data_IF_584474081484
#
_entry.id   IF_584474081484
#
_cell.length_a   1.000
_cell.length_b   1.000
_cell.length_c   1.000
_cell.angle_alpha   90.00
_cell.angle_beta   90.00
_cell.angle_gamma   90.00
#
_symmetry.space_group_name_H-M   'P 1'
#
loop_
_entity.id
_entity.type
_entity.pdbx_description
1 polymer ?
#
# COMPACT_ATOMS: atom_id res chain seq x y z
N UNK A 1 22.92 8.44 21.30
CA UNK A 1 21.67 6.89 20.45
C UNK A 1 21.94 7.54 18.60
N UNK A 2 22.46 6.93 18.08
CA UNK A 2 22.58 6.18 16.57
C UNK A 2 21.26 6.79 16.42
N UNK A 3 21.82 7.65 15.44
CA UNK A 3 20.27 8.58 14.50
C UNK A 3 19.40 7.31 13.94
N UNK A 4 18.17 7.89 13.99
CA UNK A 4 17.33 6.79 13.35
C UNK A 4 17.98 6.35 11.76
N UNK A 5 18.21 5.08 11.72
CA UNK A 5 18.26 4.72 9.92
C UNK A 5 17.42 5.40 9.20
N UNK A 6 17.69 6.19 8.04
CA UNK A 6 16.57 6.84 7.17
C UNK A 6 16.56 6.12 6.29
N UNK A 7 17.62 5.36 5.95
CA UNK A 7 17.19 4.80 4.87
C UNK A 7 18.06 2.94 5.18
N UNK A 8 18.12 2.04 4.99
CA UNK A 8 18.50 0.62 4.83
C UNK A 8 19.46 0.48 3.90
N UNK A 9 19.05 0.81 2.52
CA UNK A 9 20.34 0.64 1.64
C UNK A 9 21.40 2.08 1.65
N UNK A 10 20.99 3.08 1.55
CA UNK A 10 22.05 3.70 2.06
C UNK A 10 23.18 3.06 3.10
N UNK A 11 22.52 2.76 4.11
CA UNK A 11 23.66 1.90 5.07
C UNK A 11 24.32 1.01 4.66
N UNK A 12 23.52 0.35 4.00
CA UNK A 12 24.12 -1.15 2.96
C UNK A 12 25.59 -0.40 2.32
N UNK A 13 25.02 0.49 1.54
CA UNK A 13 26.10 1.10 0.04
C UNK A 13 27.00 1.36 0.94
N UNK A 14 27.02 2.51 2.32
CA UNK A 14 27.90 3.15 2.92
C UNK A 14 29.13 2.47 3.36
N UNK A 15 28.61 0.80 4.10
CA UNK A 15 29.65 -0.11 5.01
C UNK A 15 30.28 -1.14 4.03
N UNK A 16 29.75 -1.37 3.09
CA UNK A 16 29.81 -2.69 1.75
C UNK A 16 30.84 -2.63 1.06
N UNK A 17 32.16 -3.41 1.04
CA UNK A 17 32.93 -3.44 -0.27
C UNK A 17 31.78 -4.02 -1.36
N UNK A 18 32.53 -3.34 -2.85
CA UNK A 18 31.26 -3.23 -3.82
C UNK A 18 31.18 -5.20 -4.35
N UNK A 19 32.13 -6.13 -4.10
CA UNK A 19 32.19 -7.21 -4.44
C UNK A 19 31.21 -7.71 -3.68
N UNK A 20 30.83 -7.77 -2.10
CA UNK A 20 29.91 -7.87 -1.12
C UNK A 20 28.90 -7.69 -1.18
N UNK A 21 28.64 -6.04 -1.55
CA UNK A 21 27.88 -5.32 -1.90
C UNK A 21 26.30 -6.19 -3.16
N UNK A 22 27.47 -6.42 -4.17
CA UNK A 22 26.84 -6.94 -5.15
C UNK A 22 26.12 -8.29 -4.31
N UNK A 23 26.79 -9.28 -4.44
CA UNK A 23 25.81 -10.54 -3.61
C UNK A 23 24.75 -10.13 -2.45
N UNK A 24 25.32 -9.26 -1.54
CA UNK A 24 24.06 -8.71 -0.36
C UNK A 24 22.91 -8.24 -1.30
N UNK A 25 22.85 -7.32 -2.37
CA UNK A 25 21.95 -7.03 -2.74
C UNK A 25 20.89 -8.41 -4.17
N UNK A 26 21.73 -8.96 -4.43
CA UNK A 26 21.54 -10.20 -4.95
C UNK A 26 20.41 -11.09 -3.66
N UNK A 27 20.95 -10.79 -2.73
CA UNK A 27 20.01 -11.92 -1.42
C UNK A 27 18.91 -11.14 -0.96
N UNK A 28 19.21 -9.98 -0.71
CA UNK A 28 18.23 -8.95 -0.30
C UNK A 28 17.36 -8.44 -1.22
N UNK A 29 17.71 -8.25 -2.66
CA UNK A 29 16.19 -7.49 -3.26
C UNK A 29 15.86 -8.33 -4.75
N UNK A 30 16.53 -9.35 -4.20
CA UNK A 30 16.48 -10.86 -6.06
C UNK A 30 17.55 -10.40 -6.98
N UNK A 31 17.67 -8.94 -7.24
CA UNK A 31 18.80 -8.50 -8.12
C UNK A 31 18.70 -7.16 -8.39
N UNK A 32 19.87 -6.19 -8.70
CA UNK A 32 20.06 -5.20 -9.01
C UNK A 32 18.48 -4.55 -9.69
N UNK A 33 18.20 -3.08 -9.35
CA UNK A 33 17.03 -2.88 -10.79
C UNK A 33 17.78 -1.64 -11.62
N UNK A 34 17.29 -1.19 -12.49
CA UNK A 34 18.06 -0.45 -13.43
C UNK A 34 17.02 0.84 -13.01
N UNK A 35 18.08 1.78 -12.49
CA UNK A 35 17.36 3.09 -12.05
C UNK A 35 16.37 3.78 -13.11
N UNK A 36 15.19 4.77 -13.22
CA UNK A 36 14.69 5.27 -13.65
C UNK A 36 14.97 6.72 -13.90
N UNK A 37 15.85 7.01 -15.34
CA UNK A 37 16.07 8.31 -15.18
C UNK A 37 14.62 9.46 -15.23
N UNK A 38 14.14 10.51 -14.38
CA UNK A 38 12.91 10.99 -14.67
C UNK A 38 13.37 13.13 -15.39
N UNK A 39 12.72 13.66 -15.51
CA UNK A 39 12.43 14.66 -16.43
C UNK A 39 12.80 15.75 -14.98
N UNK A 40 13.65 16.84 -15.71
CA UNK A 40 14.61 17.11 -14.69
C UNK A 40 12.85 18.76 -14.23
N UNK A 41 12.37 18.59 -14.35
CA UNK A 41 11.05 19.60 -14.20
C UNK A 41 10.28 18.36 -13.09
N UNK A 42 10.40 17.10 -12.90
CA UNK A 42 9.86 16.38 -11.80
C UNK A 42 10.88 16.16 -10.58
N UNK A 43 12.03 16.50 -10.46
CA UNK A 43 13.42 16.62 -10.10
C UNK A 43 13.35 17.66 -9.10
N UNK A 44 13.44 18.70 -10.29
CA UNK A 44 12.79 20.49 -9.13
C UNK A 44 11.65 20.48 -8.46
N UNK A 45 10.53 19.45 -8.55
CA UNK A 45 9.36 19.84 -7.94
C UNK A 45 9.50 18.98 -7.06
N UNK A 46 10.27 17.41 -7.31
CA UNK A 46 10.57 17.08 -6.19
C UNK A 46 11.09 17.67 -4.85
N UNK A 47 12.27 18.45 -5.18
CA UNK A 47 13.55 19.10 -4.16
C UNK A 47 12.65 20.53 -3.97
N UNK A 48 11.87 21.13 -4.41
CA UNK A 48 11.62 22.48 -3.99
C UNK A 48 9.95 21.75 -3.34
N UNK A 49 9.48 20.79 -3.09
CA UNK A 49 8.47 20.11 -2.15
C UNK A 49 9.05 19.04 -1.02
N UNK A 50 10.19 19.00 -0.93
CA UNK A 50 10.61 18.70 -0.02
C UNK A 50 10.32 16.77 -0.15
N UNK A 51 10.12 16.47 -1.14
CA UNK A 51 10.11 14.85 -0.74
C UNK A 51 11.00 14.05 -1.58
N UNK A 52 11.26 12.74 -1.23
CA UNK A 52 12.01 11.70 -2.00
C UNK A 52 11.25 11.29 -2.88
N UNK A 53 12.42 10.74 -4.45
CA UNK A 53 11.82 11.20 -5.79
C UNK A 53 12.82 9.73 -6.33
N UNK A 54 12.27 8.68 -6.16
CA UNK A 54 12.70 6.67 -6.37
C UNK A 54 12.16 6.68 -7.79
N UNK A 55 13.08 5.95 -8.53
CA UNK A 55 12.22 5.06 -10.00
C UNK A 55 13.16 4.20 -10.44
N UNK A 56 12.25 3.15 -10.23
CA UNK A 56 13.21 1.19 -10.76
C UNK A 56 12.36 1.06 -12.28
N UNK A 57 13.26 0.41 -13.03
CA UNK A 57 12.49 -0.44 -14.13
C UNK A 57 12.24 -2.20 -13.48
N UNK A 58 11.77 -3.35 -13.69
CA UNK A 58 10.90 -4.85 -13.92
C UNK A 58 10.86 -5.23 -14.87
N UNK A 59 11.50 -5.31 -16.21
CA UNK A 59 11.44 -6.00 -17.20
C UNK A 59 11.16 -7.50 -17.10
N UNK A 60 10.25 -7.61 -18.23
CA UNK A 60 10.13 -9.07 -18.80
C UNK A 60 10.77 -9.61 -20.49
N UNK A 61 11.17 -10.82 -20.37
CA UNK A 61 11.63 -11.22 -21.71
C UNK A 61 10.88 -10.89 -22.89
N UNK A 62 11.01 -10.80 -23.74
CA UNK A 62 10.41 -10.40 -25.53
C UNK A 62 9.56 -11.42 -25.56
N UNK A 63 8.62 -11.56 -25.37
CA UNK A 63 7.49 -12.73 -26.59
C UNK A 63 7.70 -12.15 -27.70
N UNK A 64 7.20 -13.48 -28.65
CA UNK A 64 7.22 -13.50 -29.74
C UNK A 64 5.42 -13.36 -30.36
N UNK A 65 4.34 -13.55 -29.47
CA UNK A 65 3.23 -13.12 -29.58
C UNK A 65 2.65 -12.21 -28.71
N UNK A 66 3.20 -11.59 -28.04
CA UNK A 66 2.82 -10.33 -27.64
C UNK A 66 3.79 -9.19 -27.25
N UNK A 67 2.92 -8.13 -27.86
CA UNK A 67 4.15 -6.59 -27.12
C UNK A 67 3.86 -6.70 -25.64
N UNK A 68 5.30 -6.19 -25.07
CA UNK A 68 5.31 -5.49 -23.38
C UNK A 68 4.62 -4.94 -23.15
N UNK A 69 3.73 -4.94 -22.45
CA UNK A 69 2.79 -4.10 -21.74
C UNK A 69 3.27 -3.42 -20.35
N UNK A 70 4.09 -2.34 -20.87
CA UNK A 70 4.51 -1.76 -19.84
C UNK A 70 4.17 -0.84 -19.21
N UNK A 71 4.04 -0.56 -18.04
CA UNK A 71 2.96 0.47 -17.45
C UNK A 71 3.96 0.92 -16.00
N UNK A 72 4.29 2.13 -15.80
CA UNK A 72 4.31 3.27 -14.69
C UNK A 72 3.18 2.48 -13.34
N UNK A 73 3.83 2.37 -12.49
CA UNK A 73 2.92 2.44 -11.10
C UNK A 73 3.74 3.25 -10.35
N UNK A 74 3.28 3.42 -9.26
CA UNK A 74 3.56 4.34 -7.92
C UNK A 74 3.01 4.51 -6.33
N UNK A 75 3.65 4.71 -5.82
CA UNK A 75 3.19 4.63 -4.34
C UNK A 75 3.54 5.97 -3.48
N UNK A 76 2.58 6.76 -2.87
CA UNK A 76 3.00 8.25 -2.30
C UNK A 76 2.92 7.50 -0.54
N UNK A 77 3.84 7.91 -0.11
CA UNK A 77 4.11 7.85 1.42
C UNK A 77 4.15 9.49 1.77
N UNK A 78 3.85 10.09 2.83
CA UNK A 78 3.34 11.36 3.56
C UNK A 78 3.36 11.41 4.91
N UNK A 79 3.85 12.10 5.70
CA UNK A 79 2.96 12.66 6.73
C UNK A 79 1.66 13.53 6.80
N UNK A 80 1.45 13.48 7.67
CA UNK A 80 0.04 15.20 8.05
C UNK A 80 0.87 16.12 7.63
N UNK A 81 -0.11 17.42 7.56
CA UNK A 81 0.18 18.77 7.45
C UNK A 81 0.20 19.08 9.01
N UNK A 82 -0.91 19.82 9.21
CA UNK A 82 -1.25 20.49 10.18
C UNK A 82 -1.94 19.69 11.50
N UNK A 83 -1.56 20.27 12.50
CA UNK A 83 -1.86 19.96 13.94
C UNK A 83 -3.48 18.89 14.02
N UNK A 84 -2.92 17.63 14.71
CA UNK A 84 -4.41 16.98 15.27
C UNK A 84 -5.15 17.40 15.98
N UNK A 85 -4.93 18.95 16.45
CA UNK A 85 -5.80 19.92 17.18
C UNK A 85 -6.71 20.76 16.05
N UNK A 86 -6.39 20.73 15.07
CA UNK A 86 -6.97 22.28 14.28
C UNK A 86 -8.12 21.11 13.50
N UNK A 87 -8.85 22.29 12.67
CA UNK A 87 -10.17 21.75 11.89
C UNK A 87 -9.75 20.84 11.37
N UNK A 88 -11.39 19.70 11.43
CA UNK A 88 -10.78 18.39 10.43
C UNK A 88 -10.80 18.74 8.82
N UNK A 89 -11.59 20.03 8.40
CA UNK A 89 -11.61 20.20 6.95
C UNK A 89 -9.87 20.77 6.43
N UNK A 90 -9.64 22.01 7.23
CA UNK A 90 -8.05 22.13 7.63
C UNK A 90 -7.29 21.29 7.38
N UNK A 91 -7.40 20.18 8.33
CA UNK A 91 -6.19 18.90 8.00
C UNK A 91 -5.95 18.23 6.68
N UNK A 92 -7.32 17.75 6.19
CA UNK A 92 -7.62 17.36 4.98
C UNK A 92 -7.12 18.11 4.20
N UNK A 93 -7.05 19.43 4.08
CA UNK A 93 -7.72 20.32 2.44
C UNK A 93 -5.55 20.67 3.04
N UNK A 94 -5.09 20.75 3.83
CA UNK A 94 -3.66 20.84 3.64
C UNK A 94 -2.65 19.69 3.18
N UNK A 95 -4.10 18.38 3.78
CA UNK A 95 -3.05 17.30 2.93
C UNK A 95 -2.99 17.45 1.75
N UNK A 96 -4.28 17.42 1.03
CA UNK A 96 -4.88 17.22 -0.17
C UNK A 96 -3.86 18.31 -1.04
N UNK A 97 -3.06 19.46 -0.62
CA UNK A 97 -2.27 20.32 -1.14
C UNK A 97 -1.27 19.94 -1.24
N UNK A 98 -0.48 19.53 -0.35
CA UNK A 98 0.66 18.30 -0.39
C UNK A 98 0.72 17.59 -1.62
N UNK A 99 -0.17 16.66 -1.66
CA UNK A 99 -0.56 15.78 -2.32
C UNK A 99 -0.86 15.78 -3.89
N UNK A 100 -1.64 16.72 -4.20
CA UNK A 100 -1.54 17.05 -5.55
C UNK A 100 -0.23 17.11 -6.15
N UNK A 101 0.80 18.31 -5.40
CA UNK A 101 1.95 18.28 -5.54
C UNK A 101 2.80 17.19 -5.96
N UNK A 102 2.75 16.00 -4.95
CA UNK A 102 2.97 15.10 -5.60
C UNK A 102 2.80 13.90 -6.45
N UNK A 103 1.26 13.93 -6.94
CA UNK A 103 0.45 13.68 -8.10
C UNK A 103 1.14 14.22 -9.49
N UNK A 104 1.50 15.26 -9.26
CA UNK A 104 1.93 16.65 -10.31
C UNK A 104 3.23 15.56 -11.19
N UNK A 105 4.26 15.26 -9.93
CA UNK A 105 5.18 15.32 -9.90
C UNK A 105 4.98 13.33 -10.81
N UNK A 106 4.29 12.79 -10.02
CA UNK A 106 3.70 11.38 -10.74
C UNK A 106 3.64 11.27 -12.36
N UNK A 107 2.81 12.87 -12.81
CA UNK A 107 2.40 12.66 -13.81
C UNK A 107 3.53 13.20 -14.97
N UNK A 108 4.51 13.55 -14.53
CA UNK A 108 5.88 14.00 -14.96
C UNK A 108 6.70 12.98 -15.11
N UNK A 109 6.49 12.00 -14.18
CA UNK A 109 7.23 10.93 -14.30
C UNK A 109 6.65 9.67 -15.22
N UNK A 110 5.14 10.44 -16.00
CA UNK A 110 4.63 9.37 -16.85
C UNK A 110 4.04 8.32 -16.13
N UNK A 111 3.69 8.57 -14.59
CA UNK A 111 2.88 7.64 -13.94
C UNK A 111 1.81 7.28 -14.40
N UNK A 112 1.25 5.89 -15.01
CA UNK A 112 -0.13 5.63 -14.95
C UNK A 112 -0.97 5.06 -14.05
N UNK A 113 -0.52 4.15 -12.68
CA UNK A 113 -1.36 3.96 -11.90
C UNK A 113 -0.82 4.09 -10.95
N UNK A 114 -1.23 5.14 -9.59
CA UNK A 114 -0.89 6.11 -8.86
C UNK A 114 -2.31 5.20 -7.55
N UNK A 115 -1.27 4.66 -6.09
CA UNK A 115 -1.87 4.67 -4.64
C UNK A 115 -1.55 5.30 -3.85
N UNK A 116 -1.87 5.91 -3.29
CA UNK A 116 -1.75 6.89 -1.45
C UNK A 116 -2.00 5.85 -0.83
N UNK A 117 -0.98 6.15 0.68
CA UNK A 117 -1.68 5.37 1.97
C UNK A 117 -2.72 5.14 2.40
N UNK A 118 -3.03 4.18 3.27
CA UNK A 118 -3.87 4.03 3.77
C UNK A 118 -4.50 5.59 4.74
N UNK A 119 -5.85 5.53 4.84
CA UNK A 119 -6.69 6.74 5.82
C UNK A 119 -5.84 8.30 5.29
N UNK A 120 -5.41 8.50 3.49
CA UNK A 120 -4.35 9.15 3.73
C UNK A 120 -4.56 10.85 4.16
N UNK A 121 -6.15 10.89 3.86
CA UNK A 121 -6.82 12.47 4.44
C UNK A 121 -7.07 12.44 5.33
N UNK A 122 -6.22 11.89 6.77
CA UNK A 122 -6.73 12.32 8.03
C UNK A 122 -5.47 11.58 8.96
N UNK A 123 -5.27 11.70 10.16
CA UNK A 123 -4.38 11.47 11.06
C UNK A 123 -4.64 10.35 11.40
N UNK A 124 -4.01 9.35 11.73
CA UNK A 124 -4.17 7.70 11.97
C UNK A 124 -4.58 7.47 13.57
N UNK A 125 -5.52 8.19 13.87
CA UNK A 125 -6.56 8.37 14.81
C UNK A 125 -7.19 7.40 15.86
N UNK A 126 -7.37 6.27 14.83
CA UNK A 126 -7.78 5.21 15.93
C UNK A 126 -7.27 4.44 17.51
N UNK A 127 -5.99 4.86 17.32
CA UNK A 127 -5.65 4.89 19.09
C UNK A 127 -6.44 5.57 19.72
N UNK A 128 -6.87 6.46 19.78
CA UNK A 128 -7.60 7.25 20.48
C UNK A 128 -8.64 6.94 21.25
N UNK A 129 -9.99 5.66 20.01
CA UNK A 129 -10.89 4.91 20.73
C UNK A 129 -11.83 6.07 20.00
N UNK A 130 -11.98 7.78 20.28
CA UNK A 130 -12.68 8.51 20.77
C UNK A 130 -13.54 8.70 19.04
N UNK A 131 -14.65 9.07 19.22
CA UNK A 131 -15.28 8.98 17.77
C UNK A 131 -15.30 10.41 17.58
N UNK A 132 -15.60 11.21 18.16
CA UNK A 132 -15.33 13.11 17.97
C UNK A 132 -14.11 13.40 17.86
N UNK A 133 -13.16 14.38 17.26
CA UNK A 133 -14.09 14.44 15.82
C UNK A 133 -13.89 13.57 14.66
N UNK A 134 -13.11 12.65 15.03
CA UNK A 134 -12.26 11.74 13.90
C UNK A 134 -13.11 10.74 12.95
N UNK A 135 -14.07 10.92 13.26
CA UNK A 135 -15.45 9.97 12.58
C UNK A 135 -15.89 11.25 11.46
N UNK A 136 -15.70 12.24 12.11
CA UNK A 136 -16.30 13.78 10.59
C UNK A 136 -14.89 13.54 9.41
N UNK A 137 -14.01 12.79 9.73
CA UNK A 137 -13.22 12.53 8.42
C UNK A 137 -13.76 11.30 7.19
N UNK A 138 -14.71 10.66 7.78
CA UNK A 138 -15.59 9.97 7.03
C UNK A 138 -16.23 10.49 6.17
N UNK A 139 -16.08 10.11 4.88
CA UNK A 139 -16.97 10.96 3.67
C UNK A 139 -17.83 9.74 2.63
N UNK A 140 -18.36 10.12 1.69
CA UNK A 140 -19.21 8.89 0.61
C UNK A 140 -18.24 9.03 -0.43
N UNK A 141 -18.17 7.70 -0.55
CA UNK A 141 -17.34 7.37 -1.64
C UNK A 141 -17.17 7.67 -3.36
N UNK A 142 -18.82 7.75 -3.54
CA UNK A 142 -19.11 8.38 -4.93
C UNK A 142 -19.49 10.08 -5.22
N UNK A 143 -19.46 10.79 -3.80
CA UNK A 143 -19.53 11.98 -3.87
C UNK A 143 -18.87 13.05 -2.83
N UNK A 144 -18.25 12.19 -1.77
CA UNK A 144 -17.19 12.63 -1.01
C UNK A 144 -16.41 13.91 -1.48
N UNK A 145 -15.85 14.93 -0.98
CA UNK A 145 -15.07 15.70 -1.45
C UNK A 145 -13.58 15.46 -2.19
N UNK A 146 -13.21 14.52 -0.60
CA UNK A 146 -11.82 14.18 -1.52
C UNK A 146 -11.86 12.91 -2.91
N UNK A 147 -12.97 11.89 -3.60
CA UNK A 147 -13.27 11.24 -4.45
C UNK A 147 -13.36 12.76 -5.75
N UNK A 148 -14.02 14.07 -5.20
CA UNK A 148 -14.33 14.67 -6.60
C UNK A 148 -13.19 15.43 -6.80
N UNK A 149 -12.17 15.68 -5.40
CA UNK A 149 -10.54 16.23 -5.49
C UNK A 149 -9.75 15.25 -6.83
N UNK A 150 -10.00 14.17 -6.38
CA UNK A 150 -8.82 12.83 -7.14
C UNK A 150 -9.61 12.90 -8.49
N UNK A 151 -11.04 12.99 -8.68
CA UNK A 151 -11.26 12.47 -10.10
C UNK A 151 -11.08 13.69 -11.07
N UNK A 152 -10.98 14.68 -10.81
CA UNK A 152 -10.09 16.09 -11.35
C UNK A 152 -8.78 15.59 -12.02
N UNK A 153 -8.04 15.15 -11.06
CA UNK A 153 -6.33 14.79 -11.07
C UNK A 153 -6.24 14.13 -11.87
N UNK A 154 -7.07 13.03 -11.73
CA UNK A 154 -7.09 11.46 -12.51
C UNK A 154 -7.61 11.56 -14.04
N UNK A 155 -8.60 12.78 -14.36
CA UNK A 155 -8.52 12.97 -15.79
C UNK A 155 -7.77 13.83 -16.32
N UNK A 156 -7.34 14.83 -15.43
CA UNK A 156 -6.13 15.57 -16.35
C UNK A 156 -5.10 15.05 -16.26
N UNK A 157 -4.58 14.06 -15.69
CA UNK A 157 -3.14 13.45 -15.87
C UNK A 157 -3.05 11.83 -16.54
N UNK A 158 -4.56 11.62 -16.79
CA UNK A 158 -4.98 10.48 -17.95
C UNK A 158 -3.99 9.38 -16.78
N UNK A 159 -4.58 9.06 -15.33
CA UNK A 159 -3.79 8.34 -14.71
C UNK A 159 -5.01 7.37 -13.64
N UNK A 160 -4.75 6.61 -13.46
CA UNK A 160 -5.42 5.56 -12.19
C UNK A 160 -5.25 6.15 -11.34
N UNK A 161 -6.34 6.32 -10.39
CA UNK A 161 -5.74 6.42 -8.93
C UNK A 161 -6.49 5.81 -7.71
N UNK A 162 -6.35 5.69 -6.81
CA UNK A 162 -6.58 4.35 -5.55
C UNK A 162 -6.39 5.44 -4.45
N UNK A 163 -7.35 5.61 -3.74
CA UNK A 163 -7.83 6.51 -2.88
C UNK A 163 -8.22 5.66 -1.36
N UNK A 164 -7.57 5.24 -0.09
CA UNK A 164 -8.16 4.80 0.70
C UNK A 164 -8.39 5.81 1.57
N UNK A 165 -9.42 5.61 2.26
CA UNK A 165 -10.52 6.76 2.71
C UNK A 165 -11.31 6.14 4.19
N UNK A 166 -11.20 6.62 5.04
CA UNK A 166 -12.88 6.37 5.74
C UNK A 166 -14.47 6.76 5.32
N UNK A 167 -14.96 5.74 4.85
CA UNK A 167 -16.17 5.69 4.01
C UNK A 167 -17.14 5.97 4.97
N UNK A 168 -18.05 6.77 4.61
CA UNK A 168 -19.53 7.15 5.24
C UNK A 168 -20.46 6.38 4.86
N UNK A 169 -20.89 5.22 4.88
CA UNK A 169 -22.41 4.83 3.65
C UNK A 169 -23.78 5.65 4.37
N UNK A 170 -23.71 6.55 3.73
CA UNK A 170 -25.19 6.72 3.93
C UNK A 170 -26.41 5.61 3.63
N UNK A 171 -26.49 5.72 2.55
CA UNK A 171 -27.57 4.54 2.35
C UNK A 171 -27.44 3.18 2.94
N UNK A 172 -26.03 3.35 3.95
CA UNK A 172 -26.52 1.97 5.06
C UNK A 172 -26.61 2.53 6.38
N UNK A 173 -27.29 3.56 6.86
CA UNK A 173 -27.01 3.56 8.36
C UNK A 173 -26.10 4.72 8.50
N UNK A 174 -25.40 5.44 7.84
CA UNK A 174 -24.41 6.24 8.18
C UNK A 174 -22.70 5.00 8.81
N UNK A 175 -22.57 4.06 8.24
CA UNK A 175 -21.86 3.12 9.23
C UNK A 175 -20.58 3.54 8.40
N UNK A 176 -19.32 3.27 9.22
CA UNK A 176 -18.30 3.66 9.03
C UNK A 176 -17.53 2.24 8.29
N UNK A 177 -17.03 2.33 7.25
CA UNK A 177 -15.64 1.52 6.74
C UNK A 177 -14.49 2.17 6.36
N UNK A 178 -13.53 0.88 6.26
CA UNK A 178 -12.03 1.34 5.57
C UNK A 178 -12.40 0.97 4.17
N UNK A 179 -12.15 2.07 3.40
CA UNK A 179 -12.67 1.53 1.88
C UNK A 179 -11.42 2.51 0.80
N UNK A 180 -10.67 1.68 0.28
CA UNK A 180 -9.91 2.39 -1.20
C UNK A 180 -11.11 2.56 -2.34
N UNK A 181 -11.03 3.75 -2.88
CA UNK A 181 -11.87 3.67 -3.88
C UNK A 181 -10.90 3.97 -5.37
N UNK A 182 -11.16 3.33 -6.04
CA UNK A 182 -10.88 3.45 -7.67
C UNK A 182 -11.16 4.13 -8.41
N UNK A 183 -10.15 5.29 -8.93
CA UNK A 183 -10.69 6.28 -9.62
C UNK A 183 -10.04 5.92 -11.31
N UNK A 184 -11.12 5.88 -12.28
CA UNK A 184 -10.08 6.07 -13.52
C UNK A 184 -9.59 6.67 -13.98
N UNK A 185 -8.52 6.84 -14.84
CA UNK A 185 -7.64 8.43 -16.12
C UNK A 185 -8.76 8.58 -16.61
N UNK A 186 -10.19 8.47 -17.02
CA UNK A 186 -11.49 8.89 -17.15
C UNK A 186 -11.85 10.26 -16.42
N UNK A 187 -11.41 9.96 -15.19
CA UNK A 187 -12.10 10.21 -14.11
C UNK A 187 -13.04 9.57 -13.28
N UNK A 188 -13.35 8.69 -13.88
CA UNK A 188 -14.89 7.52 -13.24
C UNK A 188 -14.74 7.14 -12.30
N UNK A 189 -15.21 7.26 -11.30
CA UNK A 189 -15.57 5.77 -10.26
C UNK A 189 -15.91 4.74 -10.81
N UNK A 190 -14.42 3.59 -11.07
CA UNK A 190 -14.62 2.23 -11.20
C UNK A 190 -15.32 1.79 -10.44
N UNK A 191 -15.02 1.39 -9.03
CA UNK A 191 -15.84 0.75 -7.65
C UNK A 191 -15.11 1.35 -6.35
N UNK A 192 -14.77 0.73 -5.66
CA UNK A 192 -14.67 0.49 -4.11
C UNK A 192 -14.35 -1.26 -3.45
N UNK A 193 -13.31 -0.80 -2.66
CA UNK A 193 -12.97 -2.48 -2.05
C UNK A 193 -12.88 -1.63 -0.53
N UNK A 194 -13.40 -2.61 0.46
CA UNK A 194 -13.39 -2.45 2.13
C UNK A 194 -12.32 -3.67 2.49
N UNK A 195 -11.80 -2.84 3.84
CA UNK A 195 -10.68 -3.88 4.15
C UNK A 195 -11.26 -4.83 4.86
N UNK A 196 -10.45 -6.20 4.40
CA UNK A 196 -11.32 -7.46 4.82
C UNK A 196 -10.86 -8.21 6.20
N UNK A 197 -9.81 -7.43 6.50
CA UNK A 197 -9.12 -8.11 7.86
C UNK A 197 -8.82 -6.95 8.59
N UNK A 198 -10.09 -6.83 9.71
CA UNK A 198 -9.84 -5.27 10.54
C UNK A 198 -8.66 -5.79 11.93
N UNK A 199 -7.27 -4.93 12.36
CA UNK A 199 -6.92 -5.45 13.31
C UNK A 199 -7.65 -5.14 14.56
N UNK A 200 -7.05 -5.50 16.15
CA UNK A 200 -7.94 -5.59 17.30
C UNK A 200 -6.06 -5.43 18.19
N UNK A 201 -5.10 -4.84 17.31
CA UNK A 201 -3.98 -5.16 18.31
C UNK A 201 -3.21 -3.78 18.68
N UNK A 202 -2.96 -3.84 19.95
CA UNK A 202 -1.77 -2.60 20.17
C UNK A 202 -3.06 -1.21 20.13
N UNK A 203 -2.11 -0.52 19.66
CA UNK A 203 -2.59 0.94 19.01
C UNK A 203 -3.81 1.08 17.79
N UNK A 204 -3.50 -0.13 17.01
CA UNK A 204 -4.61 0.01 15.97
C UNK A 204 -6.30 -0.79 16.48
N UNK A 205 -6.75 -0.24 17.15
CA UNK A 205 -8.32 0.04 17.23
C UNK A 205 -9.27 -0.39 16.93
N UNK A 206 -8.51 -0.46 14.84
CA UNK A 206 -9.34 -0.32 14.42
C UNK A 206 -10.92 -0.45 14.08
N UNK A 207 -11.28 -1.99 14.84
CA UNK A 207 -12.21 -2.57 14.70
C UNK A 207 -13.61 -1.84 15.82
N UNK A 208 -13.22 -0.55 16.46
CA UNK A 208 -13.98 -0.08 17.35
C UNK A 208 -14.62 1.19 16.40
N UNK A 209 -14.30 1.66 15.06
CA UNK A 209 -14.89 2.16 13.76
C UNK A 209 -15.46 1.61 13.01
N UNK A 210 -15.16 0.19 12.68
CA UNK A 210 -15.12 -0.25 11.36
C UNK A 210 -15.32 -1.99 11.16
N UNK A 211 -16.15 -2.39 10.40
CA UNK A 211 -16.19 -4.07 10.94
C UNK A 211 -15.71 -4.55 9.26
N UNK A 212 -15.76 -5.98 9.44
CA UNK A 212 -15.11 -6.56 8.26
C UNK A 212 -15.54 -6.25 6.73
N UNK A 213 -15.18 -6.30 6.36
CA UNK A 213 -15.43 -5.19 4.46
C UNK A 213 -16.67 -6.80 3.75
N UNK A 214 -17.16 -6.08 3.01
CA UNK A 214 -18.52 -6.98 2.88
C UNK A 214 -18.07 -6.65 1.08
N UNK A 215 -17.16 -6.70 0.22
CA UNK A 215 -16.55 -6.39 -0.87
C UNK A 215 -15.99 -7.45 -1.49
N UNK A 216 -15.57 -8.43 -0.81
CA UNK A 216 -14.48 -9.70 -1.31
C UNK A 216 -13.23 -9.05 -1.76
N UNK A 217 -13.04 -10.04 -2.72
CA UNK A 217 -11.86 -9.50 -2.98
C UNK A 217 -11.67 -8.89 -4.50
N UNK A 218 -12.33 -7.47 -4.97
CA UNK A 218 -12.55 -7.32 -6.45
C UNK A 218 -11.23 -6.90 -6.87
N UNK A 219 -11.13 -7.36 -8.57
CA UNK A 219 -9.76 -6.98 -9.05
C UNK A 219 -10.80 -6.32 -10.35
N UNK A 220 -9.75 -5.00 -10.45
CA UNK A 220 -10.14 -4.00 -11.43
C UNK A 220 -9.44 -3.86 -12.43
N UNK A 221 -10.30 -4.11 -13.48
CA UNK A 221 -10.33 -3.84 -14.84
C UNK A 221 -9.76 -2.48 -15.31
N UNK A 222 -8.46 -1.93 -15.66
CA UNK A 222 -8.15 -0.78 -16.43
C UNK A 222 -7.52 -1.05 -17.79
N UNK A 223 -7.20 0.24 -18.08
CA UNK A 223 -6.11 0.14 -19.65
C UNK A 223 -5.31 -0.09 -19.81
N UNK A 224 -3.99 -0.06 -18.21
CA UNK A 224 -3.31 -0.10 -17.95
C UNK A 224 -2.70 -1.54 -16.89
N UNK A 225 -3.89 -2.22 -17.13
CA UNK A 225 -3.99 -3.62 -16.45
C UNK A 225 -5.36 -3.94 -15.03
N UNK A 226 -4.99 -5.30 -14.90
CA UNK A 226 -5.36 -5.25 -13.35
C UNK A 226 -4.96 -5.48 -12.21
N UNK A 227 -5.66 -4.62 -11.57
CA UNK A 227 -5.18 -3.74 -10.04
C UNK A 227 -5.86 -4.18 -8.99
N UNK A 228 -5.99 -4.53 -8.31
CA UNK A 228 -6.29 -4.79 -6.65
C UNK A 228 -5.78 -4.27 -5.53
N UNK A 229 -6.68 -4.08 -4.32
CA UNK A 229 -5.90 -3.66 -3.56
C UNK A 229 -6.20 -4.30 -2.06
N UNK A 230 -4.95 -4.52 -1.43
CA UNK A 230 -4.77 -5.60 0.23
C UNK A 230 -4.83 -4.14 0.90
N UNK A 231 -5.60 -3.80 1.50
CA UNK A 231 -6.00 -2.66 2.55
C UNK A 231 -5.26 -3.28 3.92
N UNK A 232 -4.03 -2.75 4.32
CA UNK A 232 -3.32 -2.52 5.47
C UNK A 232 -2.92 -4.25 6.48
N UNK A 233 -3.81 -4.32 7.37
CA UNK A 233 -3.90 -5.59 8.02
C UNK A 233 -4.09 -6.85 7.33
N UNK A 234 -5.01 -6.64 5.82
CA UNK A 234 -4.90 -7.59 5.42
C UNK A 234 -3.42 -8.39 4.56
N UNK A 235 -2.41 -7.32 4.96
CA UNK A 235 -0.85 -7.76 4.21
C UNK A 235 -0.37 -9.30 5.32
N UNK A 236 -0.96 -9.23 6.49
CA UNK A 236 -0.43 -10.52 7.28
C UNK A 236 -1.30 -12.28 6.81
N UNK A 237 -2.27 -12.23 5.97
CA UNK A 237 -3.23 -12.87 5.51
C UNK A 237 -2.51 -13.86 3.96
N UNK A 238 -1.89 -14.25 4.21
CA UNK A 238 -1.63 -15.41 2.80
C UNK A 238 -2.67 -15.57 1.93
N UNK A 239 -4.08 -15.70 2.19
CA UNK A 239 -5.51 -16.19 1.95
C UNK A 239 -5.81 -14.67 1.29
N UNK A 240 -5.57 -13.72 1.55
CA UNK A 240 -6.33 -12.48 1.25
C UNK A 240 -5.61 -12.17 -0.25
N UNK A 241 -4.27 -12.17 0.05
CA UNK A 241 -3.10 -11.67 -1.06
C UNK A 241 -4.15 -13.13 -2.01
N UNK A 242 -4.02 -14.06 -1.94
CA UNK A 242 -4.29 -15.45 -2.81
C UNK A 242 -5.54 -14.90 -3.42
N UNK A 243 -6.49 -14.57 -3.11
CA UNK A 243 -7.73 -14.49 -3.54
C UNK A 243 -7.73 -13.50 -4.42
N UNK A 244 -7.51 -12.04 -4.72
CA UNK A 244 -6.67 -11.58 -5.18
C UNK A 244 -6.38 -11.65 -6.44
N UNK A 245 -4.81 -12.71 -6.14
CA UNK A 245 -4.40 -13.59 -7.45
C UNK A 245 -5.30 -14.68 -8.07
N UNK A 246 -6.14 -15.42 -7.69
CA UNK A 246 -7.04 -16.37 -8.26
C UNK A 246 -8.31 -15.22 -9.29
N UNK A 247 -8.44 -14.24 -8.46
CA UNK A 247 -9.56 -13.32 -9.39
C UNK A 247 -8.39 -12.77 -10.35
N UNK A 248 -7.32 -12.50 -10.60
CA UNK A 248 -6.41 -12.59 -11.91
C UNK A 248 -5.48 -11.33 -11.78
N UNK A 249 -5.06 -10.67 -11.00
CA UNK A 249 -4.58 -9.63 -10.46
C UNK A 249 -3.20 -9.43 -11.32
N UNK A 250 -2.65 -9.06 -11.50
CA UNK A 250 -1.27 -8.53 -12.09
C UNK A 250 -0.62 -7.38 -11.63
N UNK A 251 -1.12 -6.31 -10.88
CA UNK A 251 -1.15 -5.22 -9.40
C UNK A 251 -1.79 -5.63 -8.31
N UNK A 252 -1.21 -5.97 -7.41
CA UNK A 252 -2.07 -5.68 -5.89
C UNK A 252 -1.07 -4.46 -5.24
N UNK A 253 -1.94 -3.72 -4.77
CA UNK A 253 -1.47 -2.46 -3.69
C UNK A 253 -1.50 -2.86 -2.70
N UNK A 254 -0.97 -2.28 -1.58
CA UNK A 254 -0.87 -2.63 0.03
C UNK A 254 -0.80 -1.11 0.76
N UNK A 255 -1.50 -0.72 0.65
CA UNK A 255 -1.72 0.34 1.64
C UNK A 255 -2.10 0.65 3.02
N UNK A 256 -1.01 0.71 3.60
CA UNK A 256 -0.93 0.73 5.08
C UNK A 256 -0.83 1.92 5.83
N UNK A 257 -0.80 1.78 7.18
CA UNK A 257 -0.26 2.46 8.16
C UNK A 257 -0.07 1.73 9.21
N UNK A 258 0.95 1.98 9.39
CA UNK A 258 2.02 0.50 10.65
C UNK A 258 2.80 1.46 11.05
N UNK A 259 3.41 1.00 12.74
CA UNK A 259 4.54 1.58 13.52
C UNK A 259 5.23 0.45 14.39
N UNK A 260 6.78 0.98 14.81
CA UNK A 260 7.58 0.22 15.40
C UNK A 260 8.35 -0.98 15.36
N UNK A 261 9.04 -1.40 16.24
CA UNK A 261 10.18 -2.69 15.99
C UNK A 261 9.08 -4.18 16.13
N UNK A 262 7.69 -4.14 16.10
CA UNK A 262 7.70 -5.79 15.79
C UNK A 262 6.90 -5.74 14.62
N UNK A 263 6.04 -4.40 13.62
CA UNK A 263 5.78 -4.57 12.64
C UNK A 263 6.85 -4.48 11.21
N UNK A 264 8.08 -3.74 11.89
CA UNK A 264 8.96 -3.11 10.56
C UNK A 264 9.68 -4.34 10.10
N UNK A 265 10.22 -5.44 10.75
CA UNK A 265 10.90 -6.65 10.56
C UNK A 265 9.76 -7.67 9.84
N UNK A 266 8.54 -7.74 9.41
CA UNK A 266 7.46 -8.03 8.37
C UNK A 266 7.44 -7.04 7.24
N UNK A 267 7.40 -6.21 7.53
CA UNK A 267 7.48 -5.31 6.06
C UNK A 267 8.34 -5.98 4.54
N UNK A 268 9.66 -5.97 4.99
CA UNK A 268 10.25 -6.60 3.82
C UNK A 268 9.83 -7.83 3.52
N UNK A 269 8.98 -8.71 4.49
CA UNK A 269 8.43 -10.32 4.06
C UNK A 269 7.34 -10.50 3.15
N UNK A 270 6.27 -9.92 4.11
CA UNK A 270 4.78 -10.40 3.43
C UNK A 270 4.59 -10.02 1.92
N UNK A 271 4.68 -9.16 1.50
CA UNK A 271 4.26 -7.89 0.67
C UNK A 271 4.95 -8.72 -0.72
N UNK A 272 6.51 -8.80 -0.19
CA UNK A 272 7.35 -10.08 -0.91
C UNK A 272 6.73 -10.73 -0.96
N UNK A 273 6.54 -11.80 -0.53
CA UNK A 273 5.87 -13.55 -0.24
C UNK A 273 4.36 -12.86 -1.24
N UNK A 274 3.99 -12.00 -1.04
CA UNK A 274 3.04 -12.33 -1.59
C UNK A 274 2.90 -12.23 -3.62
N UNK A 275 3.92 -11.14 -3.39
CA UNK A 275 4.44 -11.05 -4.97
C UNK A 275 4.70 -12.45 -5.63
N UNK A 276 5.62 -13.68 -4.99
CA UNK A 276 6.14 -14.41 -5.48
C UNK A 276 5.30 -15.56 -5.29
N UNK A 277 4.46 -15.95 -4.28
CA UNK A 277 3.57 -16.69 -4.09
C UNK A 277 2.39 -16.80 -5.33
N UNK A 278 2.09 -15.34 -5.32
CA UNK A 278 1.17 -15.58 -6.64
C UNK A 278 1.43 -15.09 -7.59
N UNK A 279 2.58 -14.73 -8.14
CA UNK A 279 3.05 -14.45 -9.75
C UNK A 279 2.35 -13.28 -9.73
N UNK A 280 2.04 -12.00 -9.19
CA UNK A 280 2.35 -10.91 -9.85
C UNK A 280 2.89 -9.61 -9.25
N UNK A 281 2.81 -8.31 -9.23
CA UNK A 281 3.60 -7.23 -8.71
C UNK A 281 2.50 -7.12 -7.48
N UNK A 282 3.19 -6.57 -6.41
CA UNK A 282 2.46 -5.71 -5.13
C UNK A 282 3.82 -4.30 -4.95
N UNK A 283 2.85 -3.50 -4.82
CA UNK A 283 2.98 -2.19 -4.23
C UNK A 283 2.50 -1.69 -2.65
N UNK A 284 3.82 -2.11 -1.62
CA UNK A 284 3.63 -2.01 -0.51
C UNK A 284 3.92 -0.29 -0.07
N UNK A 285 2.78 0.24 0.32
CA UNK A 285 2.40 1.74 1.03
C UNK A 285 2.85 2.24 2.51
N UNK A 286 3.34 2.86 3.19
CA UNK A 286 3.17 2.92 5.01
C UNK A 286 3.39 4.43 4.67
N UNK A 287 2.57 4.78 5.85
CA UNK A 287 2.87 5.82 6.41
C UNK A 287 3.97 6.55 6.87
N UNK A 288 4.39 8.08 6.83
CA UNK A 288 5.33 8.30 7.57
C UNK A 288 5.43 9.47 8.87
N UNK A 289 5.97 9.20 9.64
CA UNK A 289 6.58 10.35 10.57
C UNK A 289 5.67 9.79 11.80
N UNK A 290 5.54 10.63 13.02
CA UNK A 290 5.00 10.47 14.24
C UNK A 290 3.57 11.10 14.36
N UNK A 291 2.77 11.38 14.85
CA UNK A 291 1.62 12.10 15.09
C UNK A 291 1.20 12.03 16.31
N UNK A 292 0.96 13.27 16.93
CA UNK A 292 0.05 12.93 18.44
C UNK A 292 -1.03 13.74 18.55
N UNK A 293 -1.74 13.32 19.43
CA UNK A 293 -2.74 13.66 19.57
C UNK A 293 -3.03 14.80 21.01
N UNK A 294 -4.68 15.55 20.75
CA UNK A 294 -4.51 15.76 22.13
C UNK A 294 -4.93 15.69 23.85
N UNK A 295 -5.58 14.32 24.13
CA UNK A 295 -5.66 14.21 24.57
C UNK A 295 -4.47 12.21 24.58
N UNK A 296 -4.64 11.77 25.89
CA UNK A 296 -3.44 11.00 25.99
C UNK A 296 -4.62 9.52 25.77
N UNK A 297 -3.94 8.49 25.64
CA UNK A 297 -4.42 7.12 25.38
C UNK A 297 -3.56 5.63 25.52
N UNK A 298 -3.68 4.66 25.31
CA UNK A 298 -3.16 3.78 26.07
C UNK A 298 -2.84 2.14 25.17
N UNK A 299 -1.83 2.15 24.90
CA UNK A 299 -1.68 1.10 24.08
C UNK A 299 -1.78 -0.44 24.35
N UNK A 300 -2.47 -0.62 25.58
CA UNK A 300 -3.00 -2.12 26.23
C UNK A 300 -1.99 -2.96 26.26
N UNK A 301 -0.48 -2.14 26.66
CA UNK A 301 0.87 -2.79 27.20
C UNK A 301 1.46 -2.88 28.49
N UNK A 302 0.69 -2.29 29.40
CA UNK A 302 0.79 -2.03 31.02
C UNK A 302 1.72 -0.81 30.74
N UNK A 303 2.09 0.14 29.86
CA UNK A 303 2.93 1.16 29.65
C UNK A 303 1.84 2.24 30.28
N UNK A 304 2.38 3.82 30.70
CA UNK A 304 1.98 4.92 30.67
C UNK A 304 0.96 5.50 29.64
N UNK A 305 -0.32 6.31 30.11
CA UNK A 305 -0.60 6.79 29.23
C UNK A 305 0.24 8.04 28.68
N UNK A 306 -0.31 8.36 27.11
CA UNK A 306 0.63 8.75 26.32
C UNK A 306 0.15 9.48 24.92
N UNK A 307 0.73 10.44 24.31
CA UNK A 307 0.17 11.46 22.86
C UNK A 307 0.28 10.93 21.78
N UNK A 308 1.58 10.40 21.85
CA UNK A 308 1.97 10.01 20.48
C UNK A 308 1.93 9.00 20.38
N UNK A 309 1.36 8.31 18.69
CA UNK A 309 0.83 7.21 18.29
C UNK A 309 2.56 5.97 18.60
N UNK A 310 3.35 6.63 18.12
CA UNK A 310 4.40 6.01 17.94
C UNK A 310 4.82 6.31 15.84
N UNK A 311 6.17 5.97 15.56
CA UNK A 311 7.26 6.34 14.22
C UNK A 311 6.57 5.19 12.98
N UNK A 312 5.38 6.47 12.36
CA UNK A 312 5.94 5.17 11.01
C UNK A 312 6.53 5.77 10.22
N UNK A 313 7.22 4.51 9.64
CA UNK A 313 8.51 4.04 9.39
C UNK A 313 8.73 3.78 7.89
N UNK A 314 7.68 4.79 6.76
CA UNK A 314 7.44 4.14 5.43
C UNK A 314 8.49 2.81 4.64
N UNK A 315 9.62 3.06 4.39
CA UNK A 315 10.02 2.32 3.87
C UNK A 315 8.96 1.57 2.59
N UNK A 316 8.48 1.99 1.75
CA UNK A 316 7.80 2.16 0.97
C UNK A 316 8.07 1.20 -0.55
N UNK A 317 7.94 0.77 -1.19
CA UNK A 317 8.45 -0.53 -1.78
C UNK A 317 7.73 -1.33 -3.04
N UNK A 318 8.40 -1.72 -4.23
CA UNK A 318 7.58 -2.56 -4.98
C UNK A 318 8.10 -3.86 -4.90
N UNK A 319 7.57 -4.75 -5.03
CA UNK A 319 8.06 -6.63 -5.20
C UNK A 319 7.41 -7.09 -6.67
N UNK A 320 8.62 -7.71 -7.71
CA UNK A 320 8.21 -8.17 -8.36
C UNK A 320 7.94 -10.21 -8.29
N UNK A 321 7.07 -10.37 -9.28
CA UNK A 321 6.77 -11.70 -9.23
C UNK A 321 7.81 -12.88 -9.58
N UNK A 322 9.09 -12.66 -9.99
CA UNK A 322 9.89 -13.17 -9.69
C UNK A 322 10.98 -12.97 -8.44
N UNK A 323 10.47 -12.47 -7.73
CA UNK A 323 11.38 -12.55 -6.09
C UNK A 323 12.10 -11.40 -6.29
N UNK A 324 12.15 -10.26 -7.20
CA UNK A 324 12.95 -8.85 -7.20
C UNK A 324 12.21 -8.63 -6.04
N UNK A 325 12.56 -7.14 -6.02
CA UNK A 325 12.21 -5.83 -5.56
C UNK A 325 12.97 -4.98 -5.50
N UNK A 326 12.43 -3.31 -5.20
CA UNK A 326 12.81 -2.24 -5.02
C UNK A 326 13.57 -2.10 -3.97
N UNK A 327 14.66 -1.37 -3.51
CA UNK A 327 14.83 -0.23 -2.34
C UNK A 327 13.65 0.27 -1.62
N UNK A 328 13.68 0.48 -0.20
CA UNK A 328 12.41 1.05 0.22
C UNK A 328 13.25 2.71 -0.21
N UNK A 329 11.67 3.65 0.08
CA UNK A 329 11.99 4.94 0.20
C UNK A 329 12.33 5.09 1.91
N UNK A 330 13.00 6.09 2.19
CA UNK A 330 12.94 6.76 3.60
C UNK A 330 11.90 6.33 4.93
N UNK A 331 12.25 6.16 5.64
CA UNK A 331 11.78 5.97 6.97
C UNK A 331 11.26 7.07 7.43
N UNK A 332 11.63 8.00 7.19
CA UNK A 332 11.29 9.54 7.65
C UNK A 332 11.11 10.64 6.67
N UNK A 333 11.03 10.72 5.86
CA UNK A 333 10.69 11.29 4.66
C UNK A 333 9.28 11.47 3.96
N UNK A 334 8.97 12.16 3.45
CA UNK A 334 7.28 11.83 2.21
C UNK A 334 8.23 11.87 0.80
N UNK A 335 7.20 10.71 0.29
CA UNK A 335 8.45 10.43 -0.91
C UNK A 335 7.28 9.65 -1.83
N UNK A 336 7.56 9.62 -3.06
CA UNK A 336 7.41 8.94 -4.05
C UNK A 336 7.85 8.06 -5.03
N UNK A 337 7.61 6.97 -4.77
CA UNK A 337 8.26 5.66 -5.71
C UNK A 337 7.56 5.61 -6.71
N UNK A 338 8.21 5.18 -8.11
CA UNK A 338 7.98 4.91 -9.61
C UNK A 338 8.59 3.66 -9.64
N UNK A 339 7.65 2.54 -10.48
CA UNK A 339 8.02 1.69 -10.97
C UNK A 339 7.40 1.13 -12.27
N UNK A 340 8.40 1.13 -13.30
CA UNK A 340 7.75 1.21 -14.73
C UNK A 340 8.20 -0.68 -15.03
N UNK A 341 6.93 -1.39 -15.08
CA UNK A 341 7.23 -2.79 -14.81
C UNK A 341 6.55 -3.24 -16.21
N UNK A 342 6.60 -4.18 -16.62
CA UNK A 342 6.39 -5.16 -17.70
C UNK A 342 5.61 -6.18 -17.14
N UNK A 343 3.82 -5.94 -17.60
CA UNK A 343 3.09 -6.66 -16.97
C UNK A 343 2.92 -8.44 -17.58
N UNK A 344 3.69 -8.71 -18.56
CA UNK A 344 3.80 -9.80 -19.27
C UNK A 344 4.67 -11.06 -17.87
N UNK A 345 5.69 -9.90 -17.50
CA UNK A 345 6.27 -10.85 -16.46
C UNK A 345 5.84 -11.83 -15.39
N UNK A 346 4.58 -11.35 -15.37
CA UNK A 346 3.71 -12.10 -14.24
C UNK A 346 3.31 -13.68 -14.75
N UNK A 347 2.63 -13.69 -16.63
CA UNK A 347 2.60 -15.09 -17.16
C UNK A 347 3.67 -15.82 -17.24
N UNK A 348 5.06 -14.89 -17.51
CA UNK A 348 6.17 -16.17 -17.56
C UNK A 348 6.57 -16.52 -16.65
N UNK A 349 6.63 -15.45 -15.33
CA UNK A 349 6.68 -16.70 -13.87
C UNK A 349 5.90 -17.30 -13.51
N UNK A 350 4.73 -17.43 -13.85
CA UNK A 350 3.46 -18.29 -14.01
C UNK A 350 3.87 -19.68 -14.54
N UNK A 351 4.32 -19.61 -15.44
CA UNK A 351 5.02 -20.82 -16.79
C UNK A 351 6.09 -21.33 -15.95
N UNK A 352 6.96 -20.32 -15.45
CA UNK A 352 8.71 -20.71 -15.26
C UNK A 352 8.13 -21.74 -13.94
N UNK A 353 7.81 -21.27 -12.96
CA UNK A 353 7.29 -21.45 -11.84
C UNK A 353 6.44 -22.61 -11.33
N UNK A 354 5.51 -22.84 -12.16
CA UNK A 354 4.20 -23.45 -12.53
C UNK A 354 3.52 -23.10 -10.75
N UNK A 355 3.67 -22.34 -9.45
CA UNK A 355 2.84 -22.48 -8.31
C UNK A 355 1.42 -21.94 -8.94
N UNK A 356 1.09 -21.64 -9.98
CA UNK A 356 -0.54 -21.49 -10.32
C UNK A 356 -1.23 -22.86 -10.54
N UNK A 357 -0.19 -23.93 -11.41
CA UNK A 357 -0.25 -24.85 -11.76
C UNK A 357 -0.44 -25.60 -10.99
N UNK A 358 0.00 -25.69 -9.65
CA UNK A 358 0.34 -26.79 -8.28
C UNK A 358 -0.21 -26.62 -7.22
N UNK A 359 -1.45 -25.55 -7.06
CA UNK A 359 -1.98 -25.13 -5.78
C UNK A 359 -3.04 -26.28 -5.36
N UNK A 360 -3.96 -27.05 -6.18
CA UNK A 360 -4.63 -27.86 -5.49
C UNK A 360 -5.46 -27.16 -4.46
N UNK A 361 -6.31 -26.18 -5.11
CA UNK A 361 -7.47 -25.12 -4.80
C UNK A 361 -8.58 -25.92 -4.58
N UNK A 362 -9.00 -27.28 -4.86
CA UNK A 362 -9.83 -28.34 -4.38
C UNK A 362 -9.93 -28.88 -3.61
N UNK A 363 -8.30 -29.30 -2.94
CA UNK A 363 -7.68 -29.95 -1.72
C UNK A 363 -7.89 -28.87 -0.84
N UNK A 364 -7.77 -27.71 -0.50
CA UNK A 364 -7.09 -26.70 0.33
C UNK A 364 -8.85 -26.41 0.71
N UNK A 365 -9.72 -26.09 -0.38
CA UNK A 365 -11.31 -25.53 -0.34
C UNK A 365 -12.04 -26.65 0.39
N UNK A 366 -11.49 -28.20 0.54
CA UNK A 366 -12.35 -28.93 1.40
C UNK A 366 -12.02 -28.59 2.36
N UNK A 367 -10.49 -29.03 3.00
CA UNK A 367 -9.92 -28.75 4.39
C UNK A 367 -10.16 -27.68 5.22
N UNK A 368 -10.54 -26.62 4.00
CA UNK A 368 -10.57 -25.34 4.80
C UNK A 368 -12.19 -25.35 5.45
N UNK A 369 -13.28 -25.65 4.30
CA UNK A 369 -14.63 -26.18 4.24
C UNK A 369 -14.73 -27.17 6.00
N UNK A 370 -13.91 -27.81 6.30
CA UNK A 370 -14.07 -28.83 7.07
C UNK A 370 -13.69 -28.23 8.49
N UNK A 371 -12.36 -27.64 8.48
CA UNK A 371 -11.62 -26.85 9.79
C UNK A 371 -12.85 -25.94 10.04
N UNK A 372 -13.63 -25.12 9.65
CA UNK A 372 -14.50 -23.77 9.88
C UNK A 372 -15.61 -24.61 10.27
N UNK A 373 -16.17 -25.92 10.65
CA UNK A 373 -16.81 -26.49 11.08
C UNK A 373 -17.42 -26.46 12.58
N UNK A 374 -18.43 -26.47 13.43
CA UNK A 374 -18.67 -26.60 14.75
C UNK A 374 -17.31 -28.12 14.72
N UNK A 375 -17.28 -28.35 16.02
CA UNK A 375 -16.55 -29.42 16.36
C UNK A 375 -15.51 -29.96 15.93
N UNK A 376 -14.82 -29.22 14.43
CA UNK A 376 -13.51 -30.46 14.40
C UNK A 376 -12.37 -30.45 14.88
N UNK A 377 -11.68 -31.53 14.64
CA UNK A 377 -10.54 -32.15 15.00
C UNK A 377 -9.28 -32.23 14.09
N UNK A 378 -8.43 -31.39 14.98
CA UNK A 378 -6.70 -31.68 14.08
C UNK A 378 -6.75 -33.33 13.55
N UNK A 379 -6.30 -33.02 12.28
CA UNK A 379 -5.73 -33.86 11.81
C UNK A 379 -4.18 -34.49 12.66
N UNK A 380 -4.13 -34.93 13.46
CA UNK A 380 -3.16 -35.32 14.77
C UNK A 380 -3.04 -36.93 14.55
N UNK A 381 -1.65 -37.45 13.95
CA UNK A 381 -1.65 -38.94 14.35
C UNK A 381 -1.12 -39.19 15.34
N UNK A 382 -0.82 -39.95 16.28
CA UNK A 382 -0.52 -40.34 17.79
C UNK A 382 -0.08 -41.90 17.48
#
# INVERSE_FOLDING_TARGET
MAGEVENIEKFIDEHLPSDKLKEVKRLLYGKELRSLEFPPGAQELAKAKEFELKGYACDAAIESTRSPRVVRIAGIQNKIVLSTSDPVSDQRDAIWAKISDIIKCAALCGVNVLCLQEAWTMPFAFCTREKQPWAEFAESVENGPTTKFLQQLAQQYNMVIISPILEREEDHGDILQNTAVIISNTGEVLGKTRKNHIPRVGDFNESTYYMEGNTGHPVFQTQFGKIAVNICYGRHHPQNWMMYGLNGAEIVFNPSATVGALSEPLWPIEARNAAIANSYFVCGINRVGTETFPNEFTSGDGRAAHKDFGHFYGSSYVAAPDGSRTPGLSRTQDGLIVAEVDLNLCRQVKDRWGFRMTQRLDLYAEELAEVVQPFWKPNIVN
#
